data_IF_875030796264
#
_entry.id   IF_875030796264
#
_cell.length_a   1.000
_cell.length_b   1.000
_cell.length_c   1.000
_cell.angle_alpha   90.00
_cell.angle_beta   90.00
_cell.angle_gamma   90.00
#
_symmetry.space_group_name_H-M   'P 1'
#
loop_
_entity.id
_entity.type
_entity.pdbx_description
1 polymer ?
#
# COMPACT_ATOMS: atom_id res chain seq x y z
N UNK A 1 -19.39 17.41 8.28
CA UNK A 1 -17.60 16.89 8.45
C UNK A 1 -17.91 16.09 7.81
N UNK A 2 -17.43 15.70 6.50
CA UNK A 2 -16.94 14.92 5.93
C UNK A 2 -15.77 13.94 6.28
N UNK A 3 -15.98 13.16 6.85
CA UNK A 3 -15.45 11.82 7.51
C UNK A 3 -14.92 10.88 6.87
N UNK A 4 -14.85 11.14 5.46
CA UNK A 4 -15.16 10.01 4.26
C UNK A 4 -13.58 9.84 4.23
N UNK A 5 -12.69 10.87 4.01
CA UNK A 5 -11.59 10.41 3.49
C UNK A 5 -10.19 10.49 4.08
N UNK A 6 -10.03 10.11 5.04
CA UNK A 6 -9.01 10.05 6.12
C UNK A 6 -8.79 8.67 6.96
N UNK A 7 -9.40 7.22 6.67
CA UNK A 7 -9.07 6.03 7.17
C UNK A 7 -7.73 5.58 6.90
N UNK A 8 -7.25 5.66 5.44
CA UNK A 8 -6.14 4.79 5.38
C UNK A 8 -4.98 6.20 5.07
N UNK A 9 -3.97 6.08 5.51
CA UNK A 9 -3.26 6.80 5.14
C UNK A 9 -1.74 5.95 3.96
N UNK A 10 -1.90 6.64 3.02
CA UNK A 10 -0.74 5.43 2.04
C UNK A 10 0.05 6.80 1.68
N UNK A 11 1.50 6.24 1.12
CA UNK A 11 2.46 6.93 0.84
C UNK A 11 2.97 6.47 0.60
N UNK A 12 4.03 6.83 -0.38
CA UNK A 12 5.52 6.67 -1.01
C UNK A 12 6.67 7.13 -0.99
N UNK A 13 8.16 6.34 -0.73
CA UNK A 13 9.15 6.33 -0.74
C UNK A 13 9.73 5.71 -1.93
N UNK A 14 11.00 6.45 -1.99
CA UNK A 14 11.93 6.36 -3.35
C UNK A 14 13.49 6.53 -2.60
N UNK A 15 14.00 5.65 -3.18
CA UNK A 15 15.47 5.54 -2.77
C UNK A 15 16.22 5.06 -4.52
N UNK A 16 16.13 6.05 -5.23
CA UNK A 16 17.07 5.79 -6.60
C UNK A 16 16.16 4.93 -7.31
N UNK A 17 16.19 4.10 -7.45
CA UNK A 17 15.73 2.45 -8.75
C UNK A 17 14.57 2.10 -7.21
N UNK A 18 14.75 1.57 -6.14
CA UNK A 18 13.72 1.55 -5.31
C UNK A 18 12.33 2.22 -4.81
N UNK A 19 11.14 2.06 -4.91
CA UNK A 19 10.05 2.48 -4.50
C UNK A 19 9.34 1.74 -3.35
N UNK A 20 9.09 2.45 -2.36
CA UNK A 20 8.40 1.30 -1.30
C UNK A 20 6.85 2.14 -1.35
N UNK A 21 5.54 1.44 -1.06
CA UNK A 21 4.46 1.95 -0.52
C UNK A 21 4.57 1.74 0.37
N UNK A 22 3.99 2.31 1.43
CA UNK A 22 3.63 2.43 2.98
C UNK A 22 2.02 2.63 3.01
N UNK A 23 1.09 1.67 3.18
CA UNK A 23 -0.21 2.02 3.70
C UNK A 23 -0.34 1.49 5.11
N UNK A 24 -1.13 2.73 5.47
CA UNK A 24 -1.60 2.20 7.15
C UNK A 24 -3.58 2.65 7.55
N UNK A 25 -4.40 1.19 8.14
CA UNK A 25 -5.35 1.88 8.35
C UNK A 25 -5.08 2.07 9.91
N UNK A 26 -5.76 3.46 9.96
CA UNK A 26 -5.45 4.27 11.34
C UNK A 26 -7.65 4.08 11.98
N UNK A 27 -8.12 3.01 11.31
CA UNK A 27 -9.59 2.49 11.96
C UNK A 27 -9.32 1.06 12.36
N UNK A 28 -10.38 1.21 13.28
CA UNK A 28 -10.83 -0.05 14.10
C UNK A 28 -12.16 -1.02 13.00
N UNK A 29 -12.07 -0.41 11.56
CA UNK A 29 -12.76 -0.95 10.43
C UNK A 29 -11.76 -1.77 8.75
N UNK A 30 -12.42 -2.83 8.51
CA UNK A 30 -11.70 -2.73 7.49
C UNK A 30 -11.78 -1.30 6.46
N UNK A 31 -10.64 -1.24 5.83
CA UNK A 31 -10.49 0.07 4.86
C UNK A 31 -9.76 0.20 3.56
N UNK A 32 -10.44 0.57 2.86
CA UNK A 32 -9.81 0.66 0.92
C UNK A 32 -8.58 1.07 0.86
N UNK A 33 -6.91 0.88 -0.33
CA UNK A 33 -6.21 1.50 -0.16
C UNK A 33 -6.09 2.16 -1.33
N UNK A 34 -6.54 3.45 -1.62
CA UNK A 34 -6.07 4.35 -2.47
C UNK A 34 -4.75 4.19 -3.29
N UNK A 35 -4.31 3.47 -4.55
CA UNK A 35 -3.22 3.71 -5.32
C UNK A 35 -2.96 4.78 -6.04
N UNK A 36 -3.85 5.89 -5.87
CA UNK A 36 -4.34 6.87 -6.73
C UNK A 36 -2.92 7.50 -6.17
N UNK A 37 -1.69 8.13 -6.95
CA UNK A 37 -0.38 9.03 -6.37
C UNK A 37 0.36 8.17 -5.86
N UNK A 38 -0.07 6.77 -5.90
CA UNK A 38 1.24 5.51 -5.41
C UNK A 38 2.05 5.09 -6.32
N UNK A 39 2.20 5.82 -7.87
CA UNK A 39 3.26 5.36 -8.85
C UNK A 39 3.33 3.97 -8.85
N UNK A 40 2.06 3.16 -8.19
CA UNK A 40 2.26 1.71 -8.74
C UNK A 40 0.33 1.36 -9.46
N UNK A 41 0.11 0.79 -10.50
CA UNK A 41 -1.14 1.33 -11.19
C UNK A 41 -1.83 0.09 -10.80
N UNK A 42 -1.53 -1.16 -9.82
CA UNK A 42 -2.44 -2.15 -9.69
C UNK A 42 -1.51 -2.94 -8.85
N UNK A 43 -2.49 -3.61 -7.31
CA UNK A 43 -1.62 -4.31 -6.22
C UNK A 43 -1.15 -5.47 -6.67
N UNK A 44 -1.02 -5.71 -8.40
CA UNK A 44 -0.13 -7.05 -8.51
C UNK A 44 1.61 -6.47 -8.91
N UNK A 45 2.02 -5.15 -8.95
CA UNK A 45 2.97 -4.35 -9.29
C UNK A 45 3.61 -4.11 -7.70
N UNK A 46 3.22 -4.28 -6.49
CA UNK A 46 3.29 -4.55 -5.47
C UNK A 46 4.48 -5.91 -5.18
N UNK A 47 5.27 -5.78 -4.08
CA UNK A 47 5.84 -7.40 -3.78
C UNK A 47 5.55 -6.78 -1.77
N UNK A 48 5.11 -7.56 -0.84
CA UNK A 48 4.95 -6.97 0.09
C UNK A 48 6.21 -7.48 0.43
N UNK A 49 6.60 -6.72 1.52
CA UNK A 49 7.79 -7.00 2.64
C UNK A 49 7.69 -6.91 4.10
N UNK A 50 6.75 -6.16 4.58
CA UNK A 50 6.29 -5.94 5.61
C UNK A 50 4.62 -5.77 5.83
N UNK A 51 3.98 -6.67 6.64
CA UNK A 51 2.49 -6.35 7.27
C UNK A 51 2.60 -6.86 9.11
N UNK A 52 2.04 -6.06 9.74
CA UNK A 52 2.13 -6.33 11.23
C UNK A 52 0.96 -7.39 11.57
N UNK A 53 0.21 -7.89 10.56
CA UNK A 53 -0.90 -8.68 10.94
C UNK A 53 0.20 -10.21 10.48
N UNK A 54 0.17 -11.50 10.84
CA UNK A 54 0.45 -12.53 10.52
C UNK A 54 -0.65 -13.23 8.96
N UNK A 55 0.05 -13.99 8.36
CA UNK A 55 -0.54 -14.70 7.30
C UNK A 55 -0.29 -13.84 5.66
N UNK A 56 -0.06 -12.64 5.75
CA UNK A 56 -0.25 -12.09 4.71
C UNK A 56 1.47 -11.98 3.86
N UNK A 57 2.41 -11.90 4.62
CA UNK A 57 3.80 -12.01 3.92
C UNK A 57 4.04 -13.37 3.82
N UNK A 58 2.98 -14.47 3.67
CA UNK A 58 3.32 -15.28 3.72
C UNK A 58 2.59 -15.96 1.85
N UNK A 59 1.89 -14.93 1.65
CA UNK A 59 1.77 -14.97 0.09
C UNK A 59 1.84 -13.79 -0.74
N UNK A 60 2.21 -13.24 -0.55
CA UNK A 60 3.20 -12.05 -1.49
C UNK A 60 2.00 -10.96 -1.91
N UNK A 61 0.79 -11.54 -1.39
CA UNK A 61 -0.45 -10.75 -1.97
C UNK A 61 -0.85 -9.70 -1.23
N UNK A 62 -1.06 -8.14 -1.81
CA UNK A 62 -1.39 -7.39 -1.15
C UNK A 62 -2.90 -7.31 -1.32
N UNK A 63 -3.87 -6.89 -0.30
CA UNK A 63 -5.41 -6.87 -0.44
C UNK A 63 -5.93 -5.47 -0.77
N UNK A 64 -6.24 -5.12 -1.89
CA UNK A 64 -6.90 -4.00 -1.83
C UNK A 64 -7.68 -3.45 -0.73
N UNK A 65 -8.03 -4.17 0.31
CA UNK A 65 -8.80 -3.40 1.23
C UNK A 65 -7.44 -4.26 2.64
N UNK A 66 -7.43 -2.82 3.55
CA UNK A 66 -6.41 -3.31 4.86
C UNK A 66 -7.58 -3.58 5.84
N UNK A 67 -7.04 -4.61 6.93
CA UNK A 67 -8.03 -4.56 8.21
C UNK A 67 -7.78 -4.03 9.29
N UNK A 68 -8.59 -4.06 9.97
CA UNK A 68 -8.48 -2.69 10.92
C UNK A 68 -7.11 -2.51 12.19
N UNK A 69 -6.12 -1.62 11.87
CA UNK A 69 -4.79 -1.08 12.34
C UNK A 69 -4.17 -1.65 11.75
N UNK A 70 -4.19 -2.38 10.06
CA UNK A 70 -3.19 -2.97 9.73
C UNK A 70 -2.56 -2.52 8.62
N UNK A 71 -0.86 -1.93 8.85
CA UNK A 71 -0.30 -1.36 8.70
C UNK A 71 0.71 -2.56 7.32
N UNK A 72 1.20 -2.10 5.98
CA UNK A 72 1.75 -2.62 5.00
C UNK A 72 3.00 -1.93 4.81
N UNK A 73 4.00 -2.58 4.56
CA UNK A 73 5.34 -2.25 3.39
C UNK A 73 5.35 -3.03 2.07
N UNK A 74 5.28 -2.66 0.85
CA UNK A 74 5.38 -2.99 -0.06
C UNK A 74 6.69 -2.55 -1.32
N UNK A 75 7.21 -2.60 -1.92
CA UNK A 75 7.96 -3.06 -2.75
C UNK A 75 7.04 -2.27 -4.14
N UNK A 76 7.40 -1.23 -4.72
CA UNK A 76 6.81 -1.15 -6.42
C UNK A 76 7.97 -2.13 -7.38
N UNK A 77 7.84 -2.75 -7.88
CA UNK A 77 7.83 -3.18 -8.95
C UNK A 77 8.84 -2.45 -10.08
N UNK A 78 9.83 -2.48 -10.73
CA UNK A 78 10.61 -1.83 -11.89
C UNK A 78 9.77 -1.59 -12.88
N UNK A 79 9.11 -2.92 -13.22
CA UNK A 79 8.69 -2.41 -14.28
C UNK A 79 6.90 -1.76 -14.55
N UNK A 80 6.24 -1.59 -13.09
CA UNK A 80 5.31 -0.56 -13.05
C UNK A 80 5.38 0.80 -12.96
N UNK A 81 6.28 1.33 -13.60
CA UNK A 81 6.39 2.82 -13.13
C UNK A 81 5.98 3.30 -14.78
N UNK A 82 4.99 3.79 -14.64
CA UNK A 82 4.72 5.21 -15.84
C UNK A 82 6.25 5.96 -15.89
N UNK A 83 6.86 5.78 -17.07
CA UNK A 83 8.22 6.80 -17.21
C UNK A 83 7.44 8.35 -17.19
N UNK A 84 7.83 9.06 -16.36
CA UNK A 84 7.56 10.35 -16.21
C UNK A 84 7.08 10.81 -15.34
N UNK A 85 7.56 11.07 -13.98
CA UNK A 85 7.62 12.11 -12.95
C UNK A 85 8.74 12.80 -12.33
#
# INVERSE_FOLDING_TARGET
MDAASEQVNAFTRGNGRDRLLVAVNFTDGAALVDLTGAGAQSFADLELLLSNYDGIAKTNVIPGTLRPCEAIVARIKTGAISPGE
#
